data_IF_034129405243
#
_entry.id   IF_034129405243
#
_cell.length_a   1.000
_cell.length_b   1.000
_cell.length_c   1.000
_cell.angle_alpha   90.00
_cell.angle_beta   90.00
_cell.angle_gamma   90.00
#
_symmetry.space_group_name_H-M   'P 1'
#
loop_
_entity.id
_entity.type
_entity.pdbx_description
1 polymer ?
#
# COMPACT_ATOMS: atom_id res chain seq x y z
N UNK A 1 24.21 12.47 8.02
CA UNK A 1 23.17 11.28 8.21
C UNK A 1 23.45 11.21 9.62
N UNK A 2 22.98 10.81 10.46
CA UNK A 2 23.06 10.45 11.16
C UNK A 2 23.15 9.10 11.86
N UNK A 3 24.23 8.57 12.36
CA UNK A 3 24.32 7.25 12.29
C UNK A 3 23.86 6.23 13.01
N UNK A 4 23.23 5.15 12.98
CA UNK A 4 22.28 4.26 13.60
C UNK A 4 23.24 4.12 14.57
N UNK A 5 22.44 3.76 15.86
CA UNK A 5 23.01 2.80 17.04
C UNK A 5 22.81 1.51 16.96
N UNK A 6 23.58 0.49 17.28
CA UNK A 6 23.40 -0.92 17.18
C UNK A 6 22.60 -1.26 17.84
N UNK A 7 21.57 -0.59 19.02
CA UNK A 7 20.55 -0.98 19.38
C UNK A 7 19.03 -0.48 18.71
N UNK A 8 19.43 0.61 17.43
CA UNK A 8 18.07 0.55 16.53
C UNK A 8 18.43 -0.37 15.46
N UNK A 9 19.71 -0.59 15.54
CA UNK A 9 19.54 -1.46 14.16
C UNK A 9 19.29 -3.33 14.25
N UNK A 10 19.18 -3.56 15.93
CA UNK A 10 18.57 -5.25 16.48
C UNK A 10 17.23 -4.87 16.37
N UNK A 11 17.15 -3.11 16.31
CA UNK A 11 15.64 -3.39 16.71
C UNK A 11 14.52 -3.37 15.15
N UNK A 12 15.41 -2.65 14.65
CA UNK A 12 14.51 -2.93 12.88
C UNK A 12 14.66 -4.24 12.04
N UNK A 13 15.80 -5.29 12.87
CA UNK A 13 15.95 -6.38 12.67
C UNK A 13 14.76 -7.48 13.12
N UNK A 14 14.40 -7.30 14.15
CA UNK A 14 13.68 -8.09 15.10
C UNK A 14 12.42 -7.51 14.66
N UNK A 15 12.18 -6.38 13.84
CA UNK A 15 10.91 -6.10 13.81
C UNK A 15 10.25 -6.63 12.21
N UNK A 16 11.60 -6.71 11.35
CA UNK A 16 11.56 -7.20 10.25
C UNK A 16 11.37 -8.64 10.10
N UNK A 17 12.11 -9.19 10.83
CA UNK A 17 11.98 -10.89 11.29
C UNK A 17 10.54 -10.99 11.84
N UNK A 18 9.50 -10.52 12.71
CA UNK A 18 8.39 -10.48 12.94
C UNK A 18 7.64 -10.40 12.02
N UNK A 19 7.60 -9.29 10.84
CA UNK A 19 6.81 -8.92 9.84
C UNK A 19 7.17 -10.45 8.86
N UNK A 20 8.44 -10.74 8.32
CA UNK A 20 8.25 -11.76 7.46
C UNK A 20 7.74 -13.19 8.15
N UNK A 21 8.03 -13.70 9.40
CA UNK A 21 7.08 -14.81 9.69
C UNK A 21 6.00 -14.53 10.30
N UNK A 22 4.80 -13.29 9.97
CA UNK A 22 3.77 -13.18 10.49
C UNK A 22 3.00 -12.82 8.52
N UNK A 23 3.93 -12.36 7.78
CA UNK A 23 3.30 -12.98 6.57
C UNK A 23 3.17 -13.97 5.97
N UNK A 24 4.35 -15.31 6.17
CA UNK A 24 4.06 -16.45 5.74
C UNK A 24 2.81 -17.17 6.70
N UNK A 25 2.40 -17.14 8.06
CA UNK A 25 1.55 -17.57 8.60
C UNK A 25 -0.33 -17.09 7.82
N UNK A 26 0.07 -15.53 7.56
CA UNK A 26 -1.25 -14.71 7.66
C UNK A 26 -1.53 -14.78 6.32
N UNK A 27 -0.77 -15.23 5.60
CA UNK A 27 -0.83 -15.38 3.97
C UNK A 27 -1.48 -16.98 3.87
N UNK A 28 -1.23 -17.83 4.74
CA UNK A 28 -1.73 -19.08 4.59
C UNK A 28 -3.02 -19.19 5.22
N UNK A 29 -3.28 -18.63 6.36
CA UNK A 29 -3.85 -19.02 7.02
C UNK A 29 -5.44 -17.67 7.87
N UNK A 30 -5.10 -17.05 7.13
CA UNK A 30 -5.39 -15.54 7.58
C UNK A 30 -5.31 -14.94 8.96
N UNK A 31 -5.73 -13.87 9.12
CA UNK A 31 -5.25 -12.89 10.70
C UNK A 31 -5.80 -14.06 11.47
N UNK A 32 -7.12 -14.31 11.35
CA UNK A 32 -8.40 -14.99 12.62
C UNK A 32 -7.64 -16.62 13.80
N UNK A 33 -6.57 -17.30 11.98
CA UNK A 33 -5.80 -18.10 12.16
C UNK A 33 -4.48 -18.38 12.44
N UNK A 34 -4.01 -16.91 12.96
CA UNK A 34 -2.81 -16.58 13.36
C UNK A 34 -3.07 -16.22 14.70
N UNK A 35 -1.78 -16.84 15.58
CA UNK A 35 -1.22 -16.51 17.00
C UNK A 35 -0.22 -15.40 17.23
N UNK A 36 -0.07 -14.56 18.48
CA UNK A 36 1.37 -14.27 18.31
C UNK A 36 2.25 -14.77 19.17
N UNK A 37 2.11 -16.16 19.46
CA UNK A 37 2.95 -17.16 19.86
C UNK A 37 3.75 -17.87 18.54
N UNK A 38 3.03 -18.21 18.11
CA UNK A 38 3.69 -19.08 16.92
C UNK A 38 4.33 -17.44 15.80
N UNK A 39 3.78 -16.50 15.90
CA UNK A 39 4.81 -15.58 14.93
C UNK A 39 6.14 -15.31 15.99
N UNK A 40 6.27 -15.28 17.16
CA UNK A 40 7.32 -14.94 17.81
C UNK A 40 8.35 -16.47 17.87
N UNK A 41 7.70 -17.68 17.83
CA UNK A 41 8.29 -18.60 18.14
C UNK A 41 9.01 -19.22 16.86
N UNK A 42 8.39 -18.78 15.72
CA UNK A 42 9.15 -18.98 14.29
C UNK A 42 10.16 -17.79 14.02
N UNK A 43 10.43 -17.03 14.88
CA UNK A 43 11.40 -15.93 14.70
C UNK A 43 12.60 -15.91 16.07
N UNK A 44 11.84 -16.96 17.16
CA UNK A 44 13.36 -17.42 18.03
C UNK A 44 12.92 -16.02 19.41
N UNK A 45 11.51 -15.25 19.22
CA UNK A 45 11.56 -14.30 20.33
C UNK A 45 10.79 -14.29 21.31
N UNK A 46 10.56 -13.82 22.18
CA UNK A 46 9.82 -14.12 23.06
C UNK A 46 8.10 -13.30 23.09
N UNK A 47 7.22 -13.81 23.61
CA UNK A 47 5.80 -12.60 23.16
C UNK A 47 5.53 -11.03 23.19
N UNK A 48 7.03 -11.11 24.81
CA UNK A 48 6.01 -9.39 24.56
C UNK A 48 7.22 -9.07 23.77
N UNK A 49 8.10 -9.17 23.27
CA UNK A 49 9.11 -8.80 22.06
C UNK A 49 7.81 -8.12 20.60
N UNK A 50 7.12 -9.28 20.60
CA UNK A 50 5.77 -8.51 19.70
C UNK A 50 5.10 -7.36 20.35
N UNK A 51 4.47 -7.27 21.40
CA UNK A 51 4.01 -5.92 21.57
C UNK A 51 5.00 -4.79 21.56
N UNK A 52 6.02 -4.73 21.87
CA UNK A 52 7.25 -4.35 22.04
C UNK A 52 6.84 -2.88 20.56
N UNK A 53 6.52 -3.48 19.54
CA UNK A 53 6.89 -3.08 18.22
C UNK A 53 5.24 -2.97 17.63
N UNK A 54 4.02 -3.76 17.63
CA UNK A 54 2.80 -4.48 17.48
C UNK A 54 1.86 -4.27 18.46
N UNK A 55 1.19 -3.25 18.48
CA UNK A 55 -0.04 -2.97 20.16
C UNK A 55 -0.83 -4.33 20.04
N UNK A 56 -0.91 -4.90 18.08
CA UNK A 56 -2.53 -5.80 18.42
C UNK A 56 -1.38 -6.83 17.29
N UNK A 57 -2.07 -8.09 17.14
CA UNK A 57 -1.87 -8.77 15.96
C UNK A 57 -2.63 -7.96 14.75
N UNK A 58 -3.61 -7.42 14.70
CA UNK A 58 -4.45 -6.66 13.58
C UNK A 58 -3.12 -5.68 12.44
N UNK A 59 -2.31 -4.94 13.78
CA UNK A 59 -0.98 -4.10 13.32
C UNK A 59 -0.36 -4.40 12.42
N UNK A 60 -0.26 -5.91 12.09
CA UNK A 60 0.98 -6.32 11.68
C UNK A 60 0.06 -6.44 9.99
N UNK A 61 -0.61 -6.44 9.93
CA UNK A 61 -1.49 -6.22 8.22
C UNK A 61 -0.82 -4.70 7.50
N UNK A 62 -1.99 -3.82 8.55
CA UNK A 62 -1.42 -2.36 8.16
C UNK A 62 0.31 -2.20 7.97
N UNK A 63 1.33 -2.84 8.89
CA UNK A 63 2.78 -2.96 8.52
C UNK A 63 3.29 -3.51 7.55
N UNK A 64 3.18 -4.63 6.88
CA UNK A 64 2.96 -5.63 5.95
C UNK A 64 2.54 -4.43 5.08
N UNK A 65 1.67 -3.80 4.68
CA UNK A 65 0.91 -3.20 3.48
C UNK A 65 1.57 -2.01 3.43
N UNK A 66 2.24 -1.32 4.27
CA UNK A 66 3.17 0.09 4.33
C UNK A 66 4.40 -0.39 3.72
N UNK A 67 4.97 -1.36 4.41
CA UNK A 67 6.28 -1.63 3.64
C UNK A 67 6.30 -2.39 1.98
N UNK A 68 5.61 -3.31 1.70
CA UNK A 68 5.22 -3.46 0.54
C UNK A 68 5.25 -2.11 -0.62
N UNK A 69 3.94 -1.12 -0.20
CA UNK A 69 3.38 -0.30 -1.17
C UNK A 69 4.98 0.87 -1.04
N UNK A 70 5.54 1.04 0.35
CA UNK A 70 6.73 1.81 -0.15
C UNK A 70 7.62 1.36 -1.40
N UNK A 71 7.91 0.04 -1.12
CA UNK A 71 8.43 -0.73 -2.16
C UNK A 71 7.97 -0.47 -3.74
N UNK A 72 6.65 -0.45 -3.73
CA UNK A 72 6.34 -0.18 -5.29
C UNK A 72 6.13 1.19 -5.28
N UNK A 73 5.89 2.28 -4.07
CA UNK A 73 6.24 3.48 -4.93
C UNK A 73 7.55 3.89 -5.56
N UNK A 74 8.26 3.18 -4.27
CA UNK A 74 9.97 3.86 -4.82
C UNK A 74 10.68 3.40 -6.17
N UNK A 75 9.96 2.29 -6.33
CA UNK A 75 10.22 1.25 -7.68
C UNK A 75 9.56 2.51 -8.67
N UNK A 76 8.68 2.56 -8.66
CA UNK A 76 7.32 4.01 -9.60
C UNK A 76 8.64 5.15 -9.65
N UNK A 77 8.65 5.82 -8.87
CA UNK A 77 9.75 6.84 -8.68
C UNK A 77 11.05 6.96 -9.18
N UNK A 78 11.73 5.68 -9.37
CA UNK A 78 13.16 4.99 -9.83
C UNK A 78 12.80 5.01 -11.68
N UNK A 79 11.52 4.05 -12.10
CA UNK A 79 11.56 3.92 -13.35
C UNK A 79 11.59 5.29 -14.45
N UNK A 80 12.20 5.44 -15.20
CA UNK A 80 12.26 5.91 -16.86
C UNK A 80 11.28 6.06 -17.62
N UNK A 81 10.25 5.33 -17.36
CA UNK A 81 8.91 5.24 -17.86
C UNK A 81 8.16 6.82 -18.18
N UNK A 82 6.99 7.18 -18.97
CA UNK A 82 6.56 8.69 -18.94
C UNK A 82 5.56 8.39 -17.54
N UNK A 83 5.44 9.65 -17.27
CA UNK A 83 4.95 9.84 -15.82
C UNK A 83 3.00 8.94 -15.95
N UNK A 84 2.54 9.12 -17.39
CA UNK A 84 1.12 8.35 -17.21
C UNK A 84 1.10 7.01 -17.08
N UNK A 85 2.25 6.37 -18.11
CA UNK A 85 2.60 4.86 -17.54
C UNK A 85 3.18 4.59 -16.16
N UNK A 86 4.05 5.32 -15.79
CA UNK A 86 4.49 5.22 -14.17
C UNK A 86 3.27 4.65 -13.10
N UNK A 87 2.65 5.70 -13.68
CA UNK A 87 1.27 5.93 -12.42
C UNK A 87 0.31 4.89 -13.30
N UNK A 88 0.02 4.29 -14.13
CA UNK A 88 -0.56 3.22 -14.35
C UNK A 88 0.23 2.05 -13.54
N UNK A 89 1.55 1.89 -13.45
CA UNK A 89 1.88 0.75 -13.39
C UNK A 89 2.35 0.73 -11.49
N UNK A 90 1.85 1.74 -11.28
CA UNK A 90 1.35 2.08 -9.79
C UNK A 90 0.56 1.68 -9.40
N UNK A 91 -0.49 2.05 -9.64
CA UNK A 91 -2.06 1.46 -9.55
C UNK A 91 -2.13 0.17 -9.67
N UNK A 92 -1.60 -0.61 -10.70
CA UNK A 92 -1.43 -2.04 -10.84
C UNK A 92 -0.87 -3.02 -10.39
N UNK A 93 0.45 -2.64 -9.85
CA UNK A 93 0.93 -3.13 -8.80
C UNK A 93 0.60 -3.18 -7.00
N UNK A 94 0.17 -1.75 -6.63
CA UNK A 94 -1.16 -1.91 -6.01
C UNK A 94 -2.01 -3.09 -5.92
N UNK A 95 -2.85 -3.02 -6.87
CA UNK A 95 -4.01 -3.78 -6.79
C UNK A 95 -3.73 -5.62 -6.94
N UNK A 96 -2.15 -6.12 -7.85
CA UNK A 96 -1.90 -7.05 -7.76
C UNK A 96 -1.60 -7.74 -6.16
N UNK A 97 -0.42 -6.28 -5.53
CA UNK A 97 0.26 -7.11 -4.47
C UNK A 97 -0.99 -7.42 -3.32
N UNK A 98 -2.68 -6.54 -3.52
CA UNK A 98 -3.50 -7.03 -3.05
C UNK A 98 -4.33 -8.69 -3.08
N UNK A 99 -4.55 -8.41 -4.45
CA UNK A 99 -4.74 -9.65 -4.90
C UNK A 99 -4.37 -10.66 -4.51
N UNK A 100 -2.73 -10.71 -4.61
CA UNK A 100 -1.68 -11.94 -4.79
C UNK A 100 -1.92 -12.57 -3.65
N UNK A 101 -1.96 -11.46 -2.47
CA UNK A 101 -2.18 -11.68 -1.59
C UNK A 101 -2.91 -12.74 -0.22
N UNK A 102 -4.15 -12.37 -0.49
CA UNK A 102 -5.32 -13.16 0.36
C UNK A 102 -6.51 -12.62 0.15
N UNK A 103 -7.58 -13.06 -0.64
CA UNK A 103 -9.01 -12.64 -0.69
C UNK A 103 -9.51 -12.32 0.44
N UNK A 104 -9.15 -13.59 1.74
CA UNK A 104 -9.46 -13.66 2.96
C UNK A 104 -9.13 -12.65 3.73
N UNK A 105 -7.65 -12.41 3.94
CA UNK A 105 -6.95 -11.14 4.16
C UNK A 105 -7.65 -9.99 3.96
N UNK A 106 -8.00 -9.50 2.93
CA UNK A 106 -8.42 -8.22 2.42
C UNK A 106 -9.93 -7.96 3.05
N UNK A 107 -10.59 -8.90 2.84
CA UNK A 107 -11.84 -9.31 3.70
C UNK A 107 -12.12 -8.69 5.70
N UNK A 108 -11.29 -9.62 6.07
CA UNK A 108 -10.52 -9.45 7.48
C UNK A 108 -10.16 -7.76 7.78
N UNK A 109 -9.25 -7.30 6.86
CA UNK A 109 -9.05 -5.92 6.83
C UNK A 109 -10.04 -4.87 6.93
N UNK A 110 -10.80 -4.67 5.51
CA UNK A 110 -12.03 -4.35 5.43
C UNK A 110 -13.06 -4.65 6.61
N UNK A 111 -13.47 -5.20 6.98
CA UNK A 111 -14.20 -5.90 8.46
C UNK A 111 -13.61 -5.26 9.26
N UNK A 112 -12.16 -4.89 10.02
CA UNK A 112 -11.41 -4.27 10.98
C UNK A 112 -11.21 -3.18 10.75
N UNK A 113 -11.46 -2.66 9.99
CA UNK A 113 -11.20 -1.22 9.56
C UNK A 113 -12.50 -0.51 9.87
N UNK A 114 -13.84 -1.05 9.11
CA UNK A 114 -14.82 -0.66 8.95
C UNK A 114 -15.36 -0.41 10.32
N UNK A 115 -15.30 -1.24 11.16
CA UNK A 115 -15.92 -0.74 12.87
C UNK A 115 -15.22 0.14 13.46
N UNK A 116 -15.88 0.93 13.68
CA UNK A 116 -15.14 2.36 15.16
C UNK A 116 -14.72 1.32 16.10
N UNK A 117 -13.34 1.06 16.02
CA UNK A 117 -12.60 0.57 17.55
C UNK A 117 -13.31 1.44 18.40
N UNK A 118 -13.98 1.66 19.27
CA UNK A 118 -14.02 2.55 20.93
C UNK A 118 -12.58 2.77 21.39
N UNK A 119 -12.04 1.92 21.39
CA UNK A 119 -10.20 1.99 22.10
C UNK A 119 -9.34 2.90 21.26
N UNK A 120 -9.90 3.98 19.94
CA UNK A 120 -9.06 4.35 19.67
C UNK A 120 -8.07 4.04 18.92
N UNK A 121 -8.26 3.19 17.99
CA UNK A 121 -8.09 2.71 16.48
C UNK A 121 -8.02 3.26 15.36
N UNK A 122 -6.73 3.93 14.99
CA UNK A 122 -6.88 4.59 13.73
C UNK A 122 -6.04 3.91 12.31
N UNK A 123 -5.63 2.92 12.78
CA UNK A 123 -4.74 1.86 11.54
C UNK A 123 -5.49 2.18 10.68
N UNK A 124 -6.88 1.86 10.02
CA UNK A 124 -7.36 1.54 8.68
C UNK A 124 -7.23 3.18 7.78
N UNK A 125 -7.37 4.69 9.07
CA UNK A 125 -7.20 5.83 8.67
C UNK A 125 -5.84 5.66 8.27
N UNK A 126 -4.69 5.76 9.39
CA UNK A 126 -3.69 5.82 8.95
C UNK A 126 -3.17 5.38 7.84
N UNK A 127 -3.42 4.18 7.05
CA UNK A 127 -3.08 3.77 6.24
C UNK A 127 -3.47 4.24 4.61
N UNK A 128 -4.74 4.59 5.24
CA UNK A 128 -5.47 5.33 3.93
C UNK A 128 -4.42 6.89 3.66
N UNK A 129 -4.40 7.70 4.65
CA UNK A 129 -3.35 8.98 4.64
C UNK A 129 -2.31 8.04 4.09
N UNK A 130 -1.48 7.07 4.48
CA UNK A 130 0.15 6.68 3.98
C UNK A 130 -0.64 6.71 2.62
N UNK A 131 -1.62 5.59 1.97
CA UNK A 131 -1.58 5.03 0.62
C UNK A 131 -1.73 6.70 -0.02
N UNK A 132 -2.49 8.07 0.17
CA UNK A 132 -2.87 9.06 -0.49
C UNK A 132 -1.30 9.91 -0.46
N UNK A 133 -0.77 10.07 0.54
CA UNK A 133 0.79 10.40 0.48
C UNK A 133 1.84 9.72 -0.45
N UNK A 134 1.51 8.23 -0.34
CA UNK A 134 2.51 8.25 -1.08
C UNK A 134 2.16 7.87 -2.92
N UNK A 135 0.92 7.72 -3.29
CA UNK A 135 0.26 8.36 -4.52
C UNK A 135 0.59 10.30 -4.89
N UNK A 136 0.86 10.60 -3.69
CA UNK A 136 1.25 12.42 -3.84
C UNK A 136 3.09 12.56 -4.51
N UNK A 137 3.71 11.41 -3.76
CA UNK A 137 4.83 11.59 -3.92
C UNK A 137 5.40 10.91 -5.28
N UNK A 138 4.33 10.37 -5.94
CA UNK A 138 4.38 9.98 -7.29
C UNK A 138 4.15 11.09 -8.05
N UNK A 139 3.26 11.83 -7.77
CA UNK A 139 3.11 13.44 -8.40
C UNK A 139 4.25 14.05 -8.02
N UNK A 140 4.78 14.20 -7.24
CA UNK A 140 5.36 15.53 -6.70
C UNK A 140 7.11 14.78 -7.97
N UNK A 141 7.35 13.76 -7.61
CA UNK A 141 7.99 13.42 -8.87
C UNK A 141 7.97 13.42 -9.85
N UNK A 142 6.76 13.21 -10.86
CA UNK A 142 6.32 14.09 -11.79
C UNK A 142 6.21 15.14 -12.31
N UNK A 143 5.94 16.00 -11.26
CA UNK A 143 5.93 17.90 -11.19
C UNK A 143 7.78 17.68 -11.26
N UNK A 144 8.55 17.32 -9.99
CA UNK A 144 9.93 17.66 -10.53
C UNK A 144 11.20 17.14 -11.71
N UNK A 145 10.36 16.16 -12.23
CA UNK A 145 10.91 15.81 -13.82
C UNK A 145 10.19 16.79 -15.07
N UNK A 146 8.86 17.57 -14.87
CA UNK A 146 8.45 18.81 -15.86
C UNK A 146 7.43 17.64 -16.56
N UNK A 147 7.04 16.59 -16.01
CA UNK A 147 5.86 15.63 -16.93
C UNK A 147 4.53 15.88 -16.65
N UNK A 148 4.33 16.63 -15.17
CA UNK A 148 2.82 16.68 -14.57
C UNK A 148 3.53 18.96 -14.32
N UNK A 149 1.97 19.18 -14.26
CA UNK A 149 2.06 21.08 -14.55
C UNK A 149 2.39 21.02 -12.87
N UNK A 150 3.05 22.19 -12.69
CA UNK A 150 3.26 23.11 -11.00
C UNK A 150 1.75 22.86 -10.23
N UNK A 151 0.84 23.65 -10.82
CA UNK A 151 -0.03 23.50 -10.26
C UNK A 151 -1.54 22.63 -10.55
N UNK A 152 -1.17 21.76 -10.35
CA UNK A 152 -1.87 20.48 -10.26
C UNK A 152 -2.26 20.09 -9.16
N UNK A 153 -3.64 19.94 -9.03
CA UNK A 153 -4.15 19.75 -7.21
C UNK A 153 -4.10 18.31 -7.05
N UNK A 154 -2.16 18.02 -6.75
CA UNK A 154 -2.08 17.07 -6.35
C UNK A 154 -2.66 16.07 -5.28
N UNK A 155 -2.76 16.40 -4.02
CA UNK A 155 -3.90 16.14 -3.08
C UNK A 155 -4.99 15.73 -3.39
N UNK A 156 -5.56 16.35 -4.10
CA UNK A 156 -7.03 16.03 -4.63
C UNK A 156 -7.20 14.69 -5.93
N UNK A 157 -6.20 15.31 -6.42
CA UNK A 157 -5.81 13.82 -7.69
C UNK A 157 -5.51 12.47 -6.73
N UNK A 158 -4.59 12.65 -5.93
CA UNK A 158 -4.27 11.31 -5.72
C UNK A 158 -4.94 10.97 -4.27
N UNK A 159 -5.88 12.05 -3.61
CA UNK A 159 -6.91 11.11 -2.82
C UNK A 159 -8.07 10.54 -3.74
N UNK A 160 -8.93 11.21 -4.79
CA UNK A 160 -9.60 10.40 -5.71
C UNK A 160 -9.06 8.79 -6.33
N UNK A 161 -7.59 9.12 -6.60
CA UNK A 161 -7.50 8.06 -7.19
C UNK A 161 -6.80 6.63 -6.51
N UNK A 162 -7.02 7.01 -5.21
CA UNK A 162 -6.72 6.25 -4.08
C UNK A 162 -8.23 5.78 -3.63
N UNK A 163 -9.41 6.81 -3.81
CA UNK A 163 -10.45 6.13 -3.07
C UNK A 163 -10.95 5.36 -4.37
N UNK A 164 -10.61 5.53 -6.01
CA UNK A 164 -11.09 4.38 -6.98
C UNK A 164 -10.66 2.69 -6.79
N UNK A 165 -9.06 2.93 -6.04
CA UNK A 165 -8.57 1.69 -5.27
C UNK A 165 -9.30 1.02 -4.63
N UNK A 166 -9.33 1.64 -3.65
CA UNK A 166 -10.19 1.65 -2.73
C UNK A 166 -11.66 0.75 -2.69
N UNK A 167 -12.46 1.77 -3.17
CA UNK A 167 -13.86 1.23 -4.22
C UNK A 167 -13.80 -0.15 -4.76
N UNK A 168 -12.79 -0.48 -6.27
CA UNK A 168 -12.37 -1.27 -6.56
C UNK A 168 -12.02 -2.39 -6.04
N UNK A 169 -11.25 -3.03 -4.68
CA UNK A 169 -10.74 -3.66 -3.71
C UNK A 169 -12.05 -3.99 -2.84
N UNK A 170 -12.89 -2.85 -2.04
CA UNK A 170 -13.64 -3.24 -2.14
C UNK A 170 -14.91 -3.79 -2.78
N UNK A 171 -15.46 -3.96 -3.70
CA UNK A 171 -16.13 -4.65 -4.56
C UNK A 171 -15.80 -6.07 -5.08
N UNK A 172 -14.54 -5.63 -5.59
CA UNK A 172 -13.78 -7.51 -5.31
C UNK A 172 -13.94 -8.05 -4.20
N UNK A 173 -13.78 -7.96 -2.96
CA UNK A 173 -13.78 -8.83 -1.61
C UNK A 173 -15.14 -8.78 -1.43
N UNK A 174 -16.12 -7.79 -1.83
CA UNK A 174 -17.21 -8.19 -1.39
C UNK A 174 -18.51 -9.05 -2.39
N UNK A 175 -17.52 -8.96 -3.90
CA UNK A 175 -18.09 -10.16 -4.83
C UNK A 175 -17.63 -11.43 -4.91
N UNK A 176 -16.52 -11.85 -3.41
CA UNK A 176 -15.87 -12.99 -2.91
C UNK A 176 -14.88 -13.45 -4.20
N UNK A 177 -14.33 -12.36 -4.80
CA UNK A 177 -13.43 -12.92 -6.06
C UNK A 177 -13.96 -13.01 -7.26
N UNK A 178 -15.01 -12.81 -7.61
CA UNK A 178 -15.71 -13.36 -8.93
C UNK A 178 -15.44 -12.63 -9.93
N UNK A 179 -14.41 -11.51 -9.83
CA UNK A 179 -13.23 -10.84 -10.78
C UNK A 179 -11.88 -10.10 -10.26
N UNK A 180 -11.45 -10.10 -11.04
CA UNK A 180 -10.04 -9.57 -10.85
C UNK A 180 -10.11 -8.57 -10.03
N UNK A 181 -9.46 -8.21 -9.28
CA UNK A 181 -9.08 -6.40 -8.95
C UNK A 181 -8.01 -5.77 -10.17
N UNK A 182 -7.00 -6.26 -10.13
CA UNK A 182 -6.03 -6.53 -11.35
C UNK A 182 -6.86 -5.47 -12.56
N UNK A 183 -7.32 -7.11 -13.24
CA UNK A 183 -7.65 -6.82 -13.93
C UNK A 183 -8.69 -5.62 -14.17
N UNK A 184 -9.77 -5.16 -13.23
CA UNK A 184 -10.27 -4.15 -13.28
C UNK A 184 -9.78 -2.97 -13.06
N UNK A 185 -8.24 -2.65 -12.57
CA UNK A 185 -7.34 -1.56 -12.07
C UNK A 185 -6.73 -1.05 -13.57
N UNK A 186 -6.43 -2.33 -14.10
CA UNK A 186 -6.33 -2.32 -15.97
C UNK A 186 -6.94 -1.53 -16.90
N UNK A 187 -8.60 -1.99 -16.48
CA UNK A 187 -9.20 -1.56 -17.88
C UNK A 187 -9.32 -0.25 -17.39
N UNK A 188 -9.95 0.37 -16.13
CA UNK A 188 -9.70 1.37 -15.33
C UNK A 188 -8.57 2.63 -16.13
N UNK A 189 -7.21 2.00 -15.78
CA UNK A 189 -6.04 3.03 -16.34
C UNK A 189 -6.05 2.99 -17.80
N UNK A 190 -5.82 1.87 -18.61
CA UNK A 190 -6.42 2.01 -19.98
C UNK A 190 -7.27 2.99 -20.56
N UNK A 191 -8.51 2.90 -20.27
CA UNK A 191 -9.94 3.84 -20.28
C UNK A 191 -9.90 5.08 -20.00
N UNK A 192 -9.67 5.51 -19.15
CA UNK A 192 -9.95 6.24 -17.79
C UNK A 192 -9.10 7.34 -17.46
N UNK A 193 -7.58 6.69 -16.91
CA UNK A 193 -6.84 7.30 -16.26
C UNK A 193 -5.88 8.86 -17.12
N UNK A 194 -5.52 8.53 -18.47
CA UNK A 194 -5.12 8.73 -19.35
C UNK A 194 -6.13 10.38 -19.67
N UNK A 195 -7.33 10.42 -19.98
CA UNK A 195 -8.50 11.87 -19.56
C UNK A 195 -8.48 12.25 -18.76
N UNK A 196 -8.32 11.45 -17.00
CA UNK A 196 -8.44 12.30 -16.10
C UNK A 196 -6.95 12.82 -15.68
N UNK A 197 -5.83 12.02 -16.38
CA UNK A 197 -4.67 13.13 -16.57
C UNK A 197 -4.01 14.41 -17.12
N UNK A 198 -4.76 14.04 -18.44
CA UNK A 198 -4.77 15.28 -19.60
C UNK A 198 -4.58 16.52 -19.04
N UNK A 199 -5.52 17.34 -18.33
CA UNK A 199 -5.56 18.74 -18.23
C UNK A 199 -4.20 18.72 -17.27
N UNK A 200 -3.64 17.62 -17.07
CA UNK A 200 -2.53 17.81 -15.71
C UNK A 200 -0.67 17.92 -16.57
N UNK A 201 -0.72 16.82 -17.44
CA UNK A 201 0.45 16.91 -18.12
C UNK A 201 0.79 17.92 -19.44
N UNK A 202 2.17 17.85 -18.83
CA UNK A 202 2.99 19.41 -19.88
C UNK A 202 3.08 18.83 -21.40
N UNK A 203 2.35 19.56 -22.42
CA UNK A 203 2.07 18.97 -23.66
C UNK A 203 3.94 19.16 -23.60
N UNK A 204 4.32 17.69 -24.24
CA UNK A 204 5.77 17.35 -25.13
C UNK A 204 5.37 18.74 -25.66
N UNK A 205 5.98 19.75 -25.99
CA UNK A 205 6.36 20.38 -27.84
C UNK A 205 7.27 19.09 -28.78
N UNK A 206 6.56 18.90 -29.72
CA UNK A 206 7.18 18.01 -30.82
C UNK A 206 8.15 18.80 -30.83
N UNK A 207 9.44 18.44 -30.69
CA UNK A 207 10.59 18.69 -31.21
C UNK A 207 10.83 18.39 -32.87
N UNK A 208 10.74 19.92 -33.49
CA UNK A 208 10.50 19.75 -35.14
C UNK A 208 11.74 19.37 -35.57
#
# INVERSE_FOLDING_TARGET
MERMTKRQKEALETRAKLLDAARKIVCERGLAGTNVEEITASCGVAKGTFYTYFKRKEDIICALCRESFATIRDETISSQSPFPERLADYMVKFAAYIEQTSLKLTQEWIRNTAEPDFSGNTDGFDKLVFDIESMENVFKDGQARGEVKRNTPVKQISTMLIHELYGAMHCWATSNGKYGFTEQTHIFCRKYLGSILKPYLVSQRKKA
#
